data_IF_534128251997
#
_entry.id   IF_534128251997
#
_cell.length_a   1.000
_cell.length_b   1.000
_cell.length_c   1.000
_cell.angle_alpha   90.00
_cell.angle_beta   90.00
_cell.angle_gamma   90.00
#
_symmetry.space_group_name_H-M   'P 1'
#
loop_
_entity.id
_entity.type
_entity.pdbx_description
1 polymer ?
#
# COMPACT_ATOMS: atom_id res chain seq x y z
N UNK A 1 1.09 1.56 -1.42
CA UNK A 1 1.28 2.96 -2.04
C UNK A 1 0.31 3.60 -3.01
N UNK A 2 0.24 3.25 -4.27
CA UNK A 2 -0.67 3.60 -5.23
C UNK A 2 -2.16 3.47 -4.84
N UNK A 3 -2.36 2.70 -3.86
CA UNK A 3 -4.00 2.33 -3.64
C UNK A 3 -4.45 3.73 -2.66
N UNK A 4 -3.49 3.68 -1.92
CA UNK A 4 -3.80 5.02 -1.02
C UNK A 4 -3.27 6.44 -1.42
N UNK A 5 -2.17 6.40 -2.10
CA UNK A 5 -1.66 7.81 -2.49
C UNK A 5 -2.35 8.55 -3.77
N UNK A 6 -3.42 7.51 -4.59
CA UNK A 6 -4.66 7.99 -5.70
C UNK A 6 -6.07 7.90 -5.13
N UNK A 7 -5.56 7.64 -3.71
CA UNK A 7 -7.00 7.46 -3.13
C UNK A 7 -8.33 6.69 -3.49
N UNK A 8 -7.72 4.74 -4.02
CA UNK A 8 -9.15 4.74 -3.99
C UNK A 8 -9.13 4.37 -2.95
N UNK A 9 -10.85 3.41 -2.70
CA UNK A 9 -11.41 3.31 -2.09
C UNK A 9 -11.73 1.53 -1.83
N UNK A 10 -11.87 1.47 0.19
CA UNK A 10 -11.73 0.18 0.35
C UNK A 10 -12.76 -0.55 0.07
N UNK A 11 -13.88 0.27 -0.17
CA UNK A 11 -15.28 -0.09 -0.87
C UNK A 11 -15.07 -0.76 -2.00
N UNK A 12 -14.43 -0.31 -3.18
CA UNK A 12 -13.73 -1.10 -4.52
C UNK A 12 -12.98 -2.20 -4.17
N UNK A 13 -11.87 -2.18 -3.22
CA UNK A 13 -11.21 -3.28 -2.60
C UNK A 13 -11.87 -4.44 -2.22
N UNK A 14 -12.93 -4.52 -1.66
CA UNK A 14 -14.05 -5.42 -0.55
C UNK A 14 -15.15 -6.04 -2.05
N UNK A 15 -15.11 -5.41 -2.90
CA UNK A 15 -16.02 -5.81 -4.25
C UNK A 15 -15.41 -6.57 -5.18
N UNK A 16 -13.52 -6.46 -5.30
CA UNK A 16 -12.93 -7.19 -6.05
C UNK A 16 -13.20 -8.43 -5.38
N UNK A 17 -12.60 -9.56 -6.92
CA UNK A 17 -12.18 -10.99 -6.59
C UNK A 17 -10.68 -11.15 -6.17
N UNK A 18 -10.62 -11.41 -4.81
CA UNK A 18 -9.37 -11.31 -4.48
C UNK A 18 -8.31 -12.67 -5.44
N UNK A 19 -8.88 -13.49 -6.10
CA UNK A 19 -8.34 -14.20 -7.27
C UNK A 19 -7.63 -13.71 -8.21
N UNK A 20 -8.26 -12.66 -8.90
CA UNK A 20 -8.10 -11.75 -9.65
C UNK A 20 -6.66 -10.97 -9.07
N UNK A 21 -5.98 -10.89 -8.04
CA UNK A 21 -5.27 -9.95 -7.57
C UNK A 21 -3.64 -10.78 -7.59
N UNK A 22 -2.89 -10.44 -8.12
CA UNK A 22 -2.11 -11.45 -8.42
C UNK A 22 -0.69 -11.18 -7.22
N UNK A 23 -0.47 -9.99 -7.06
CA UNK A 23 1.07 -9.30 -6.60
C UNK A 23 0.07 -7.73 -5.69
N UNK A 24 0.73 -8.48 -4.57
CA UNK A 24 0.39 -7.24 -3.06
C UNK A 24 2.12 -6.55 -3.22
N UNK A 25 1.89 -5.28 -3.75
CA UNK A 25 3.42 -4.65 -3.41
C UNK A 25 2.88 -3.77 -1.86
N UNK A 26 3.88 -3.83 -1.06
CA UNK A 26 3.24 -3.59 0.36
C UNK A 26 5.04 -2.68 0.36
N UNK A 27 3.75 -1.67 0.92
CA UNK A 27 5.22 -0.30 1.55
C UNK A 27 4.16 0.66 2.17
N UNK A 28 4.79 1.61 2.97
CA UNK A 28 3.94 2.68 3.48
C UNK A 28 5.03 3.76 3.27
N UNK A 29 3.74 4.94 3.12
CA UNK A 29 4.42 6.59 2.99
C UNK A 29 4.19 7.54 3.56
N UNK A 30 4.82 8.55 3.82
CA UNK A 30 5.12 9.74 4.89
C UNK A 30 3.83 10.42 4.48
N UNK A 31 2.67 11.29 5.30
CA UNK A 31 1.62 11.90 6.49
C UNK A 31 1.69 13.09 5.04
N UNK A 32 1.47 12.67 3.59
CA UNK A 32 1.27 13.83 2.79
C UNK A 32 0.02 13.67 1.83
N UNK A 33 -0.93 15.31 1.44
CA UNK A 33 -1.99 14.71 0.87
C UNK A 33 -1.88 13.42 -0.18
N UNK A 34 -2.62 13.27 -0.63
CA UNK A 34 -3.39 12.96 -2.20
C UNK A 34 -3.32 13.42 -2.72
N UNK A 35 -2.18 12.85 -4.21
CA UNK A 35 -1.91 14.14 -4.98
C UNK A 35 -0.51 14.98 -4.75
N UNK A 36 0.11 14.44 -3.82
CA UNK A 36 1.30 15.22 -3.98
C UNK A 36 2.30 14.19 -3.14
N UNK A 37 2.05 12.67 -3.11
CA UNK A 37 3.14 11.82 -2.96
C UNK A 37 3.34 11.41 -4.29
N UNK A 38 4.75 10.46 -3.65
CA UNK A 38 5.94 10.37 -5.59
C UNK A 38 6.55 9.05 -4.50
N UNK A 39 6.99 8.31 -5.76
CA UNK A 39 7.20 7.23 -5.03
C UNK A 39 8.58 7.33 -3.83
N UNK A 40 9.05 8.29 -4.15
CA UNK A 40 10.40 9.08 -2.76
C UNK A 40 9.64 8.94 -1.61
N UNK A 41 9.05 9.31 -1.68
CA UNK A 41 8.08 9.41 -0.11
C UNK A 41 7.49 8.31 0.18
N UNK A 42 7.45 6.90 -0.56
CA UNK A 42 7.74 5.49 0.47
C UNK A 42 8.47 5.49 1.49
N UNK A 43 8.06 4.64 2.86
CA UNK A 43 8.93 4.10 3.94
C UNK A 43 8.69 2.81 3.94
N UNK A 44 9.24 1.92 5.11
CA UNK A 44 9.26 1.24 5.53
C UNK A 44 7.68 0.68 6.33
N UNK A 45 6.81 -0.62 5.50
CA UNK A 45 5.42 -0.70 6.22
C UNK A 45 5.55 -0.96 7.48
N UNK A 46 4.42 -0.02 7.82
CA UNK A 46 4.24 0.07 9.53
C UNK A 46 4.96 1.23 9.69
N UNK A 47 5.70 2.38 9.12
CA UNK A 47 6.20 3.75 10.32
C UNK A 47 5.48 4.59 9.41
N UNK A 48 4.75 4.46 8.59
CA UNK A 48 3.85 5.19 7.72
C UNK A 48 2.09 5.62 8.02
N UNK A 49 1.70 6.25 6.79
CA UNK A 49 0.29 6.91 7.52
C UNK A 49 -0.86 5.59 6.91
N UNK A 50 0.08 4.76 5.80
CA UNK A 50 -1.36 4.07 5.13
C UNK A 50 -2.20 2.88 5.90
N UNK A 51 -3.41 2.73 5.86
CA UNK A 51 -4.52 1.71 6.69
C UNK A 51 -4.12 -0.02 6.12
N UNK A 52 -2.57 -0.12 6.33
CA UNK A 52 -2.07 -1.27 6.60
C UNK A 52 -3.29 -2.47 6.34
N UNK A 53 -3.41 -2.07 8.09
CA UNK A 53 -4.50 -3.44 8.41
C UNK A 53 -5.93 -3.53 7.97
N UNK A 54 -6.48 -2.36 7.49
CA UNK A 54 -7.63 -2.34 6.39
C UNK A 54 -6.97 -2.71 5.37
N UNK A 55 -5.99 -2.64 4.62
CA UNK A 55 -6.01 -2.99 3.48
C UNK A 55 -5.63 -4.94 3.24
N UNK A 56 -4.99 -4.64 4.41
CA UNK A 56 -4.74 -6.37 4.71
C UNK A 56 -5.71 -7.41 5.35
N UNK A 57 -6.54 -6.53 5.85
CA UNK A 57 -8.05 -7.12 6.45
C UNK A 57 -8.62 -7.96 5.62
N UNK A 58 -9.19 -6.60 4.09
CA UNK A 58 -9.99 -6.51 3.19
C UNK A 58 -9.82 -8.18 2.04
N UNK A 59 -7.71 -7.87 2.15
CA UNK A 59 -7.54 -8.74 0.89
C UNK A 59 -7.31 -10.26 1.54
N UNK A 60 -7.22 -10.18 2.53
CA UNK A 60 -8.09 -11.63 3.51
C UNK A 60 -9.49 -12.08 3.07
N UNK A 61 -9.92 -11.36 3.56
CA UNK A 61 -11.62 -11.16 3.72
C UNK A 61 -12.01 -11.57 2.08
N UNK A 62 -11.27 -10.71 1.08
CA UNK A 62 -11.61 -11.16 -0.51
C UNK A 62 -10.73 -12.13 -1.13
N UNK A 63 -10.47 -13.59 -0.25
CA UNK A 63 -9.58 -14.45 -0.24
C UNK A 63 -8.26 -14.59 -1.47
N UNK A 64 -7.46 -13.60 -1.22
CA UNK A 64 -6.09 -13.20 -1.69
C UNK A 64 -5.36 -13.96 -0.67
N UNK A 65 -4.72 -14.95 -1.38
CA UNK A 65 -3.43 -15.24 -0.51
C UNK A 65 -2.12 -15.80 -0.94
N UNK A 66 -2.04 -14.84 -2.28
CA UNK A 66 -0.48 -15.25 -2.84
C UNK A 66 0.65 -14.31 -2.47
N UNK A 67 1.17 -14.11 -3.31
CA UNK A 67 2.87 -13.55 -3.02
C UNK A 67 2.44 -11.76 -2.63
N UNK A 68 2.91 -11.43 -1.35
CA UNK A 68 3.96 -10.52 -1.01
C UNK A 68 5.04 -9.90 -1.06
N UNK A 69 5.16 -8.51 -1.39
CA UNK A 69 6.57 -8.12 -2.05
C UNK A 69 6.75 -6.76 -1.17
N UNK A 70 8.04 -6.21 -0.88
CA UNK A 70 8.34 -4.99 -0.48
C UNK A 70 8.79 -4.72 -1.74
N UNK A 71 8.33 -3.05 -1.55
CA UNK A 71 8.91 -2.22 -2.93
C UNK A 71 9.12 -0.78 -2.38
N UNK A 72 10.34 -0.44 -2.49
CA UNK A 72 10.42 0.64 -2.30
C UNK A 72 11.44 1.65 -2.83
N UNK A 73 11.40 3.16 -3.08
CA UNK A 73 11.97 3.99 -4.22
C UNK A 73 12.69 4.48 -3.55
N UNK A 74 12.40 5.20 -1.96
CA UNK A 74 13.23 6.19 -1.29
C UNK A 74 14.63 6.28 -1.59
N UNK A 75 15.08 7.17 -2.02
CA UNK A 75 16.59 7.23 -1.66
C UNK A 75 16.91 6.88 -0.41
N UNK A 76 18.25 6.40 -0.52
CA UNK A 76 18.92 6.39 1.42
C UNK A 76 19.45 7.04 1.61
N UNK A 77 18.71 8.45 1.41
CA UNK A 77 20.02 9.91 2.20
C UNK A 77 19.37 10.13 2.87
N UNK A 78 19.04 9.40 4.41
CA UNK A 78 18.56 10.57 4.86
C UNK A 78 19.00 9.87 6.51
N UNK A 79 19.99 9.40 6.70
CA UNK A 79 20.73 9.08 7.89
C UNK A 79 21.93 9.99 7.53
N UNK A 80 21.79 11.41 8.74
CA UNK A 80 22.66 11.55 9.12
C UNK A 80 22.40 11.86 10.43
#
# INVERSE_FOLDING_TARGET
>A
FHFHAMGSKMGDLKNADGLEIFILHRDDTEDFPIGFLTDEDRVWPGLGAIDLDGILSTLKEIGFSDVASVELFRPESGLN
#
